data_IF_169224060109
#
_entry.id   IF_169224060109
#
_cell.length_a   1.000
_cell.length_b   1.000
_cell.length_c   1.000
_cell.angle_alpha   90.00
_cell.angle_beta   90.00
_cell.angle_gamma   90.00
#
_symmetry.space_group_name_H-M   'P 1'
#
loop_
_entity.id
_entity.type
_entity.pdbx_description
1 polymer ?
#
# COMPACT_ATOMS: atom_id res chain seq x y z
N UNK A 1 -19.92 -32.11 -6.30
CA UNK A 1 -20.41 -33.10 -4.95
C UNK A 1 -20.10 -32.64 -3.58
N UNK A 2 -21.15 -32.97 -2.69
CA UNK A 2 -20.91 -31.92 -1.14
C UNK A 2 -21.44 -32.93 -0.55
N UNK A 3 -20.71 -33.70 0.10
CA UNK A 3 -21.75 -34.95 1.34
C UNK A 3 -21.73 -33.59 2.96
N UNK A 4 -23.07 -33.66 2.90
CA UNK A 4 -23.37 -33.31 4.21
C UNK A 4 -24.52 -34.23 5.23
N UNK A 5 -25.08 -34.03 6.18
CA UNK A 5 -25.76 -34.83 7.01
C UNK A 5 -26.56 -35.46 6.35
N UNK A 6 -27.24 -34.50 5.28
CA UNK A 6 -28.53 -35.88 4.80
C UNK A 6 -27.64 -35.95 3.76
N UNK A 7 -26.55 -36.28 3.18
CA UNK A 7 -26.26 -37.73 2.16
C UNK A 7 -25.38 -36.74 1.09
N UNK A 8 -25.20 -37.26 -0.16
CA UNK A 8 -24.77 -36.44 -1.36
C UNK A 8 -25.56 -35.67 -2.09
N UNK A 9 -25.13 -34.18 -1.99
CA UNK A 9 -25.68 -33.29 -2.84
C UNK A 9 -24.25 -33.24 -4.13
N UNK A 10 -25.25 -32.94 -4.92
CA UNK A 10 -24.93 -33.30 -6.65
C UNK A 10 -25.10 -31.96 -7.09
N UNK A 11 -24.49 -31.39 -7.49
CA UNK A 11 -24.61 -29.90 -8.12
C UNK A 11 -25.03 -30.54 -9.54
N UNK A 12 -25.85 -28.98 -10.37
CA UNK A 12 -26.42 -29.61 -11.29
C UNK A 12 -25.41 -29.46 -12.66
N UNK A 13 -24.43 -28.85 -12.28
CA UNK A 13 -23.24 -29.30 -13.19
C UNK A 13 -22.66 -30.20 -13.58
N UNK A 14 -22.41 -31.13 -11.95
CA UNK A 14 -21.78 -32.01 -11.81
C UNK A 14 -22.86 -33.63 -12.78
N UNK A 15 -23.96 -33.49 -12.43
CA UNK A 15 -25.25 -34.09 -12.55
C UNK A 15 -25.32 -33.89 -14.60
N UNK A 16 -25.03 -33.15 -15.33
CA UNK A 16 -25.06 -32.94 -16.37
C UNK A 16 -23.93 -33.33 -16.96
N UNK A 17 -23.13 -33.59 -16.64
CA UNK A 17 -21.82 -33.78 -17.12
C UNK A 17 -21.65 -35.38 -17.98
N UNK A 18 -22.06 -35.42 -19.16
CA UNK A 18 -21.22 -36.58 -20.40
C UNK A 18 -20.25 -37.46 -19.59
N UNK A 19 -20.18 -38.59 -19.33
CA UNK A 19 -19.10 -39.52 -18.79
C UNK A 19 -19.23 -40.65 -19.44
N UNK A 20 -18.21 -41.53 -19.80
CA UNK A 20 -18.26 -42.87 -20.56
C UNK A 20 -18.00 -43.86 -19.55
N UNK A 21 -18.64 -44.84 -19.69
CA UNK A 21 -17.84 -45.80 -19.05
C UNK A 21 -16.79 -46.63 -19.48
N UNK A 22 -15.99 -46.92 -18.29
CA UNK A 22 -14.36 -47.25 -18.50
C UNK A 22 -14.31 -48.67 -18.17
N UNK A 23 -15.44 -49.88 -18.36
CA UNK A 23 -14.97 -51.08 -18.34
C UNK A 23 -14.88 -51.53 -20.05
N UNK A 24 -13.94 -51.96 -20.44
CA UNK A 24 -13.44 -52.28 -21.64
C UNK A 24 -14.82 -52.39 -23.36
N UNK A 25 -15.72 -53.38 -22.62
CA UNK A 25 -16.70 -54.00 -22.99
C UNK A 25 -17.84 -53.17 -23.16
N UNK A 26 -18.27 -52.09 -22.58
CA UNK A 26 -19.18 -51.77 -22.70
C UNK A 26 -18.88 -50.05 -22.79
N UNK A 27 -18.20 -49.33 -22.46
CA UNK A 27 -17.91 -47.97 -22.97
C UNK A 27 -18.93 -47.02 -23.58
N UNK A 28 -19.89 -47.24 -22.54
CA UNK A 28 -21.55 -46.75 -22.84
C UNK A 28 -21.34 -45.11 -22.41
N UNK A 29 -22.12 -43.85 -23.13
CA UNK A 29 -22.25 -42.60 -22.42
C UNK A 29 -23.14 -42.41 -21.72
N UNK A 30 -23.30 -41.53 -20.56
CA UNK A 30 -24.18 -41.75 -19.57
C UNK A 30 -23.77 -40.49 -18.85
N UNK A 31 -24.90 -39.64 -18.14
CA UNK A 31 -24.98 -38.24 -17.41
C UNK A 31 -25.90 -38.85 -16.28
N UNK A 32 -25.22 -38.59 -14.76
CA UNK A 32 -25.52 -38.84 -13.80
C UNK A 32 -27.42 -38.35 -13.74
N UNK A 33 -27.60 -37.66 -14.01
CA UNK A 33 -29.09 -37.03 -13.96
C UNK A 33 -29.87 -38.08 -14.69
N UNK A 34 -29.51 -38.67 -15.80
CA UNK A 34 -30.50 -40.02 -16.49
C UNK A 34 -30.72 -41.23 -15.27
N UNK A 35 -29.90 -41.14 -14.59
CA UNK A 35 -30.55 -42.50 -13.63
C UNK A 35 -30.56 -42.00 -12.46
N UNK A 36 -30.55 -41.03 -11.88
CA UNK A 36 -30.48 -39.83 -10.60
C UNK A 36 -32.26 -40.02 -10.57
N UNK A 37 -33.20 -39.89 -11.24
CA UNK A 37 -35.08 -39.75 -11.36
C UNK A 37 -35.40 -41.18 -11.70
N UNK A 38 -34.78 -42.10 -12.21
CA UNK A 38 -35.55 -43.19 -12.89
C UNK A 38 -35.57 -44.69 -11.94
N UNK A 39 -34.66 -44.83 -11.02
CA UNK A 39 -34.78 -45.87 -10.41
C UNK A 39 -34.59 -46.01 -8.41
N UNK A 40 -35.02 -46.41 -7.54
CA UNK A 40 -35.20 -46.57 -5.93
C UNK A 40 -34.16 -47.56 -5.72
N UNK A 41 -33.14 -47.86 -6.59
CA UNK A 41 -32.42 -49.16 -6.14
C UNK A 41 -31.04 -49.13 -6.38
N UNK A 42 -30.06 -47.82 -6.85
CA UNK A 42 -29.05 -48.37 -6.96
C UNK A 42 -27.93 -47.21 -5.68
N UNK A 43 -28.97 -46.23 -5.61
CA UNK A 43 -27.94 -45.56 -3.74
C UNK A 43 -28.05 -45.91 -2.58
N UNK A 44 -27.31 -46.85 -2.31
CA UNK A 44 -27.98 -46.86 -0.74
C UNK A 44 -27.06 -45.88 0.31
N UNK A 45 -28.07 -45.73 1.54
CA UNK A 45 -28.54 -44.58 2.57
C UNK A 45 -26.53 -44.62 3.22
N UNK A 46 -26.22 -43.11 3.06
CA UNK A 46 -24.97 -42.94 3.43
C UNK A 46 -24.45 -43.00 4.78
N UNK A 47 -23.35 -43.29 5.08
CA UNK A 47 -22.57 -44.06 6.66
C UNK A 47 -22.93 -43.14 7.56
N UNK A 48 -23.05 -43.70 9.00
CA UNK A 48 -22.55 -42.84 9.94
C UNK A 48 -21.42 -43.65 10.60
N UNK A 49 -20.46 -42.12 11.07
CA UNK A 49 -19.50 -42.13 11.04
C UNK A 49 -18.96 -42.26 12.92
N UNK A 50 -20.08 -42.52 13.77
CA UNK A 50 -19.85 -43.05 15.12
C UNK A 50 -19.33 -43.88 15.68
N UNK A 51 -19.66 -45.25 14.56
CA UNK A 51 -19.66 -46.56 15.07
C UNK A 51 -18.54 -47.19 14.73
N UNK A 52 -17.67 -47.10 13.72
CA UNK A 52 -16.44 -47.77 13.56
C UNK A 52 -16.41 -49.06 13.23
N UNK A 53 -16.02 -49.22 11.51
CA UNK A 53 -15.42 -50.45 10.82
C UNK A 53 -16.82 -51.11 10.50
N UNK A 54 -16.74 -52.64 9.64
CA UNK A 54 -16.16 -52.27 8.06
C UNK A 54 -17.02 -52.66 7.08
N UNK A 55 -17.07 -52.42 5.72
CA UNK A 55 -16.49 -52.73 4.85
C UNK A 55 -17.02 -52.27 3.60
N UNK A 56 -16.22 -51.98 2.33
CA UNK A 56 -16.54 -51.53 1.02
C UNK A 56 -16.40 -49.89 1.04
N UNK A 57 -15.13 -49.83 -0.03
CA UNK A 57 -14.02 -48.15 0.49
C UNK A 57 -14.97 -47.59 -0.85
N UNK A 58 -15.01 -46.50 -1.06
CA UNK A 58 -15.56 -45.32 -2.09
C UNK A 58 -14.27 -45.64 -3.32
N UNK A 59 -13.61 -46.39 -2.88
CA UNK A 59 -12.44 -46.05 -4.12
C UNK A 59 -12.49 -46.68 -5.35
N UNK A 60 -13.43 -47.64 -5.07
CA UNK A 60 -14.26 -48.42 -6.68
C UNK A 60 -14.94 -47.29 -7.44
N UNK A 61 -15.69 -46.58 -6.94
CA UNK A 61 -16.53 -45.37 -7.19
C UNK A 61 -15.76 -43.70 -7.81
N UNK A 62 -14.84 -43.66 -6.86
CA UNK A 62 -14.39 -42.56 -7.29
C UNK A 62 -12.81 -42.09 -8.52
N UNK A 63 -12.84 -43.54 -8.94
CA UNK A 63 -11.44 -43.35 -9.38
C UNK A 63 -10.19 -42.65 -9.58
N UNK A 64 -10.26 -42.20 -8.23
CA UNK A 64 -8.89 -41.57 -8.10
C UNK A 64 -7.95 -42.23 -8.25
N UNK A 65 -7.17 -42.87 -8.90
CA UNK A 65 -6.06 -43.52 -9.51
C UNK A 65 -4.92 -42.43 -10.22
N UNK A 66 -4.25 -42.04 -9.10
CA UNK A 66 -2.94 -40.97 -9.42
C UNK A 66 -2.95 -39.44 -9.11
N UNK A 67 -2.52 -39.19 -7.98
CA UNK A 67 -2.58 -37.32 -7.97
C UNK A 67 -2.58 -37.11 -9.43
N UNK A 68 -3.17 -36.54 -10.20
CA UNK A 68 -2.42 -35.87 -11.91
C UNK A 68 -1.49 -34.68 -11.10
N UNK A 69 -0.55 -34.41 -11.19
CA UNK A 69 0.50 -33.56 -10.85
C UNK A 69 -0.59 -32.25 -12.37
N UNK A 70 -1.09 -31.48 -11.69
CA UNK A 70 -1.67 -30.53 -12.63
C UNK A 70 -0.74 -30.17 -13.22
N UNK A 71 -0.94 -31.07 -14.94
CA UNK A 71 -0.16 -30.61 -16.20
C UNK A 71 0.05 -29.23 -15.53
N UNK A 72 1.34 -28.73 -15.60
CA UNK A 72 1.96 -27.43 -15.73
C UNK A 72 0.92 -26.69 -16.93
N UNK A 73 -0.46 -26.21 -16.77
CA UNK A 73 -0.72 -25.33 -16.98
C UNK A 73 0.29 -24.12 -16.52
N UNK A 74 1.52 -24.09 -17.34
CA UNK A 74 1.92 -22.46 -17.57
C UNK A 74 0.54 -21.70 -17.67
N UNK A 75 -0.07 -21.26 -16.51
CA UNK A 75 -0.36 -19.98 -16.69
C UNK A 75 0.67 -19.14 -16.75
N UNK A 76 0.84 -18.30 -18.04
CA UNK A 76 1.84 -17.66 -18.07
C UNK A 76 2.03 -17.04 -17.09
N UNK A 77 3.09 -16.88 -15.93
CA UNK A 77 3.09 -16.01 -15.11
C UNK A 77 4.10 -14.45 -15.72
N UNK A 78 2.85 -13.75 -16.18
CA UNK A 78 2.94 -12.60 -16.57
C UNK A 78 3.61 -11.95 -15.32
N UNK A 79 4.67 -11.98 -15.04
CA UNK A 79 5.23 -10.72 -14.46
C UNK A 79 4.96 -9.35 -14.90
N UNK A 80 4.08 -8.44 -14.14
CA UNK A 80 3.70 -7.13 -14.78
C UNK A 80 4.87 -6.47 -14.24
N UNK A 81 6.03 -6.62 -14.65
CA UNK A 81 6.84 -5.20 -14.81
C UNK A 81 6.64 -4.22 -15.17
N UNK A 82 6.50 -3.15 -13.63
CA UNK A 82 6.27 -1.79 -13.57
C UNK A 82 7.09 -0.93 -13.83
N UNK A 83 7.37 -0.16 -14.86
CA UNK A 83 8.73 0.71 -15.43
C UNK A 83 7.93 2.26 -14.95
N UNK A 84 8.73 3.03 -14.61
CA UNK A 84 8.19 4.48 -14.64
C UNK A 84 9.14 5.11 -16.03
N UNK A 85 8.85 6.45 -16.45
CA UNK A 85 9.22 6.43 -17.47
C UNK A 85 10.63 7.75 -16.96
N UNK A 86 11.66 7.61 -17.62
CA UNK A 86 13.12 8.27 -17.97
C UNK A 86 12.76 9.51 -17.57
N UNK A 87 12.67 9.77 -18.72
CA UNK A 87 12.14 11.36 -19.40
C UNK A 87 10.78 12.07 -18.66
N UNK A 88 11.14 13.57 -18.11
CA UNK A 88 9.78 14.14 -17.62
C UNK A 88 10.01 15.72 -17.89
N UNK A 89 11.03 15.87 -18.55
CA UNK A 89 11.21 16.99 -19.68
C UNK A 89 10.53 17.49 -20.05
N UNK A 90 8.95 16.72 -20.38
CA UNK A 90 8.13 16.84 -21.11
C UNK A 90 6.40 17.27 -20.27
N UNK A 91 6.69 17.32 -18.76
CA UNK A 91 5.77 18.02 -18.12
C UNK A 91 5.81 19.30 -17.50
N UNK A 92 4.80 19.54 -17.72
CA UNK A 92 4.10 20.01 -18.32
C UNK A 92 3.62 20.97 -19.48
N UNK A 93 3.05 21.22 -20.68
CA UNK A 93 2.43 22.41 -21.40
C UNK A 93 1.92 23.32 -20.52
N UNK A 94 2.48 24.57 -20.01
CA UNK A 94 1.85 25.42 -19.65
C UNK A 94 1.41 26.64 -20.49
N UNK A 95 1.75 26.47 -21.76
CA UNK A 95 0.03 26.80 -22.46
C UNK A 95 -1.44 26.12 -22.57
N UNK A 96 -1.13 25.38 -22.41
CA UNK A 96 -2.37 24.08 -21.87
C UNK A 96 -2.82 24.03 -20.36
N UNK A 97 -2.14 24.63 -19.72
CA UNK A 97 -2.09 24.71 -18.08
C UNK A 97 -3.96 24.81 -17.55
N UNK A 98 -4.88 25.64 -18.40
CA UNK A 98 -6.19 25.56 -18.12
C UNK A 98 -7.05 24.32 -18.24
N UNK A 99 -6.71 23.70 -19.66
CA UNK A 99 -6.83 22.67 -19.75
C UNK A 99 -7.12 21.34 -19.10
N UNK A 100 -5.80 21.36 -18.60
CA UNK A 100 -4.85 20.25 -17.78
C UNK A 100 -5.18 19.92 -16.73
N UNK A 101 -5.72 21.38 -16.45
CA UNK A 101 -6.35 22.03 -14.49
C UNK A 101 -7.75 21.40 -14.36
N UNK A 102 -8.62 21.29 -15.88
CA UNK A 102 -9.47 20.96 -16.13
C UNK A 102 -10.18 19.40 -16.28
N UNK A 103 -9.13 18.40 -16.08
CA UNK A 103 -8.91 17.10 -16.41
C UNK A 103 -8.62 16.64 -17.55
N UNK A 104 -8.12 17.22 -18.38
CA UNK A 104 -7.83 16.98 -20.06
C UNK A 104 -6.51 15.70 -20.02
N UNK A 105 -6.86 14.38 -19.99
CA UNK A 105 -5.67 13.59 -19.26
C UNK A 105 -5.25 13.56 -20.88
N UNK A 106 -5.85 13.17 -21.75
CA UNK A 106 -5.17 13.52 -23.55
C UNK A 106 -3.71 14.27 -23.58
N UNK A 107 -4.61 15.58 -23.17
CA UNK A 107 -3.37 16.22 -23.54
C UNK A 107 -2.50 16.64 -22.61
N UNK A 108 -2.37 16.37 -21.14
CA UNK A 108 -1.99 16.06 -19.98
C UNK A 108 -0.43 15.14 -20.31
N UNK A 109 -0.52 14.12 -21.14
CA UNK A 109 -0.33 12.66 -20.89
C UNK A 109 0.33 12.58 -22.27
N UNK A 110 -0.12 13.88 -23.25
CA UNK A 110 0.30 13.19 -24.99
C UNK A 110 1.78 12.57 -25.01
N UNK A 111 3.06 13.64 -24.25
CA UNK A 111 4.24 12.99 -24.88
C UNK A 111 4.64 11.73 -24.44
N UNK A 112 4.00 11.71 -22.88
CA UNK A 112 4.36 10.23 -22.38
C UNK A 112 3.66 8.95 -22.98
N UNK A 113 2.43 9.40 -23.91
CA UNK A 113 2.17 8.30 -24.74
C UNK A 113 3.08 8.20 -25.71
N UNK A 114 3.48 9.42 -26.09
CA UNK A 114 3.77 9.51 -27.18
C UNK A 114 5.34 8.12 -27.08
N UNK A 115 5.39 8.22 -26.16
CA UNK A 115 6.57 7.47 -25.63
C UNK A 115 6.47 5.89 -25.09
N UNK A 116 5.36 5.56 -25.37
CA UNK A 116 5.08 3.96 -24.98
C UNK A 116 4.30 4.16 -23.94
N UNK A 117 3.72 4.87 -23.21
CA UNK A 117 3.32 5.04 -21.88
C UNK A 117 1.59 4.92 -21.73
N UNK A 118 1.35 4.73 -20.96
CA UNK A 118 -0.59 4.03 -20.40
C UNK A 118 -0.13 5.30 -19.07
N UNK A 119 -1.61 6.13 -18.78
CA UNK A 119 -2.04 6.50 -17.60
C UNK A 119 -3.06 5.71 -16.90
N UNK A 120 -2.46 5.53 -15.35
CA UNK A 120 -3.13 4.95 -14.62
C UNK A 120 -3.86 5.84 -13.65
N UNK A 121 -5.23 5.51 -13.30
CA UNK A 121 -6.05 6.72 -12.26
C UNK A 121 -6.26 5.42 -11.21
N UNK A 122 -5.91 6.48 -10.08
CA UNK A 122 -5.95 5.86 -8.44
C UNK A 122 -7.35 6.65 -8.21
N UNK A 123 -8.37 6.38 -7.24
CA UNK A 123 -8.74 7.01 -6.52
C UNK A 123 -7.90 7.32 -4.99
N UNK A 124 -7.78 8.74 -4.64
CA UNK A 124 -7.43 8.85 -3.46
C UNK A 124 -8.42 9.50 -2.29
N UNK A 125 -9.09 8.87 -1.52
CA UNK A 125 -9.87 8.54 -0.51
C UNK A 125 -9.37 9.79 0.64
N UNK A 126 -10.02 10.06 1.76
CA UNK A 126 -9.79 11.35 2.58
C UNK A 126 -8.62 12.42 2.03
N UNK A 127 -8.68 12.80 0.96
CA UNK A 127 -7.59 13.89 0.47
C UNK A 127 -8.33 14.75 -0.13
N UNK A 128 -8.19 16.02 -0.14
CA UNK A 128 -9.53 17.07 -0.41
C UNK A 128 -8.28 17.86 -0.79
N UNK A 129 -8.79 18.63 -2.37
CA UNK A 129 -7.72 19.47 -2.71
C UNK A 129 -9.04 20.92 -3.70
N UNK A 130 -8.44 21.77 -3.59
CA UNK A 130 -9.56 22.84 -4.61
C UNK A 130 -9.22 22.92 -6.36
N UNK A 131 -7.45 22.51 -5.98
CA UNK A 131 -7.06 22.78 -7.75
C UNK A 131 -6.22 21.25 -8.20
N UNK A 132 -6.07 21.21 -9.78
CA UNK A 132 -5.28 19.99 -9.94
C UNK A 132 -3.83 20.24 -8.83
N UNK A 133 -3.41 19.28 -8.83
CA UNK A 133 -1.87 19.55 -7.79
C UNK A 133 -0.91 18.85 -9.03
N UNK A 134 0.20 19.52 -9.64
CA UNK A 134 1.24 18.97 -10.35
C UNK A 134 2.34 18.60 -9.38
N UNK A 135 2.81 17.49 -9.42
CA UNK A 135 3.86 16.97 -9.05
C UNK A 135 4.74 15.83 -9.72
N UNK A 136 6.26 15.87 -8.63
CA UNK A 136 7.27 15.46 -9.72
C UNK A 136 7.01 14.25 -10.93
N UNK A 137 8.05 13.95 -11.64
CA UNK A 137 7.22 12.45 -12.35
C UNK A 137 6.29 12.12 -13.10
N UNK A 138 5.56 13.12 -13.15
CA UNK A 138 4.46 13.24 -14.60
C UNK A 138 3.29 12.80 -13.73
N UNK A 139 3.07 13.39 -12.29
CA UNK A 139 2.44 12.61 -11.41
C UNK A 139 1.40 13.92 -11.06
N UNK A 140 0.12 13.86 -10.99
CA UNK A 140 -1.07 14.90 -10.89
C UNK A 140 -1.84 14.24 -10.22
N UNK A 141 -3.02 14.95 -8.79
CA UNK A 141 -3.90 14.78 -8.67
C UNK A 141 -5.03 15.94 -9.15
N UNK A 142 -5.88 15.27 -9.19
CA UNK A 142 -6.94 15.99 -9.76
C UNK A 142 -8.04 16.13 -8.38
N UNK A 143 -8.95 17.99 -8.35
CA UNK A 143 -9.92 17.33 -7.81
C UNK A 143 -11.26 16.21 -7.56
N UNK A 144 -12.31 16.19 -7.00
CA UNK A 144 -12.97 15.11 -7.04
C UNK A 144 -13.86 16.05 -8.41
N UNK A 145 -14.75 15.33 -9.82
CA UNK A 145 -15.75 16.00 -10.35
C UNK A 145 -14.79 16.53 -11.66
N UNK A 146 -13.55 16.67 -11.61
CA UNK A 146 -12.42 16.91 -12.74
C UNK A 146 -12.70 16.50 -13.59
N UNK A 147 -11.93 14.96 -13.64
CA UNK A 147 -11.72 14.12 -14.47
C UNK A 147 -12.59 13.44 -15.12
N UNK A 148 -13.16 14.29 -16.44
CA UNK A 148 -14.58 13.48 -17.26
C UNK A 148 -14.70 11.96 -17.80
N UNK A 149 -14.94 11.28 -17.34
CA UNK A 149 -14.53 9.64 -17.67
C UNK A 149 -15.87 8.72 -18.43
N UNK A 150 -16.98 9.52 -18.76
CA UNK A 150 -17.62 9.23 -19.04
C UNK A 150 -17.65 8.71 -21.17
N UNK A 151 -16.33 8.82 -21.30
CA UNK A 151 -16.07 8.68 -22.89
C UNK A 151 -15.33 7.66 -22.87
N UNK A 152 -14.61 6.81 -21.67
CA UNK A 152 -13.85 6.06 -21.35
C UNK A 152 -14.59 4.50 -21.93
N UNK A 153 -14.11 3.26 -22.62
CA UNK A 153 -14.80 1.98 -22.38
C UNK A 153 -14.13 0.97 -21.77
N UNK A 154 -14.72 0.86 -20.55
CA UNK A 154 -13.77 -0.60 -19.63
C UNK A 154 -13.90 -1.79 -20.88
N UNK A 155 -12.64 -2.27 -20.70
CA UNK A 155 -12.73 -3.65 -21.40
C UNK A 155 -12.99 -4.72 -20.53
N UNK A 156 -13.97 -5.87 -21.06
CA UNK A 156 -14.36 -6.56 -20.60
C UNK A 156 -13.67 -8.12 -20.99
N UNK A 157 -11.77 -7.66 -21.77
CA UNK A 157 -11.49 -8.85 -22.37
C UNK A 157 -10.32 -9.32 -21.22
N UNK A 158 -10.04 -10.30 -21.15
CA UNK A 158 -9.12 -10.80 -20.31
C UNK A 158 -9.81 -12.28 -19.52
N UNK A 159 -8.67 -12.56 -18.51
CA UNK A 159 -8.91 -13.38 -17.44
C UNK A 159 -10.64 -13.82 -16.62
N UNK A 160 -11.42 -14.36 -17.19
CA UNK A 160 -12.59 -14.88 -16.67
C UNK A 160 -13.21 -14.28 -14.95
N UNK A 161 -12.12 -14.89 -14.48
CA UNK A 161 -11.94 -15.00 -13.42
C UNK A 161 -11.86 -13.85 -12.44
N UNK A 162 -10.56 -12.68 -12.89
CA UNK A 162 -10.22 -12.02 -12.53
C UNK A 162 -11.24 -10.95 -12.75
N UNK A 163 -11.66 -10.57 -13.97
CA UNK A 163 -13.24 -10.08 -14.50
C UNK A 163 -14.16 -9.96 -13.52
N UNK A 164 -14.65 -11.62 -12.58
CA UNK A 164 -15.49 -11.94 -12.01
C UNK A 164 -15.42 -11.52 -10.77
N UNK A 165 -13.88 -11.33 -10.34
CA UNK A 165 -13.56 -10.75 -8.31
C UNK A 165 -13.50 -9.18 -8.55
N UNK A 166 -13.29 -8.84 -9.57
CA UNK A 166 -13.38 -7.53 -9.85
C UNK A 166 -14.95 -6.69 -9.90
N UNK A 167 -15.39 -7.53 -10.81
CA UNK A 167 -17.15 -7.17 -11.02
C UNK A 167 -17.91 -7.62 -9.28
N UNK A 168 -16.83 -8.54 -8.74
CA UNK A 168 -17.72 -8.60 -7.21
C UNK A 168 -17.54 -7.55 -6.08
N UNK A 169 -16.42 -7.20 -6.92
CA UNK A 169 -16.24 -6.11 -5.32
C UNK A 169 -16.61 -5.05 -5.35
N UNK A 170 -17.70 -4.69 -6.32
CA UNK A 170 -18.75 -3.38 -6.20
C UNK A 170 -18.76 -2.11 -6.83
N UNK A 171 -17.18 -2.32 -7.66
CA UNK A 171 -16.66 -0.94 -7.72
C UNK A 171 -16.88 -0.83 -9.20
N UNK A 172 -17.30 0.64 -9.76
CA UNK A 172 -17.54 1.32 -10.61
C UNK A 172 -17.10 2.62 -11.13
N UNK A 173 -17.22 3.03 -12.47
CA UNK A 173 -16.33 4.03 -12.92
C UNK A 173 -17.22 5.37 -12.15
N UNK A 174 -18.04 5.44 -11.76
CA UNK A 174 -19.00 6.38 -10.99
C UNK A 174 -18.42 7.10 -9.91
N UNK A 175 -17.64 5.66 -9.16
CA UNK A 175 -16.74 6.06 -7.98
C UNK A 175 -15.69 6.91 -8.24
N UNK A 176 -15.32 7.05 -9.24
CA UNK A 176 -14.14 7.86 -9.64
C UNK A 176 -14.65 9.42 -9.85
N UNK A 177 -15.72 9.65 -9.83
CA UNK A 177 -15.86 10.88 -10.05
C UNK A 177 -16.91 11.69 -8.64
N UNK A 178 -16.84 10.55 -7.99
CA UNK A 178 -16.90 11.20 -6.19
C UNK A 178 -15.78 11.33 -5.39
N UNK A 179 -14.80 11.27 -6.12
CA UNK A 179 -13.34 11.61 -5.02
C UNK A 179 -12.25 12.37 -6.14
N UNK A 180 -11.31 12.84 -5.03
CA UNK A 180 -9.95 13.08 -5.63
C UNK A 180 -9.11 11.84 -6.49
N UNK A 181 -8.58 11.98 -7.74
CA UNK A 181 -7.97 10.97 -8.37
C UNK A 181 -6.48 11.39 -8.39
N UNK A 182 -5.76 10.73 -8.41
CA UNK A 182 -4.11 10.78 -8.65
C UNK A 182 -3.95 9.79 -9.96
N UNK A 183 -3.31 10.47 -10.62
CA UNK A 183 -2.84 10.20 -12.18
C UNK A 183 -1.01 10.05 -12.24
N UNK A 184 -1.06 8.97 -12.63
CA UNK A 184 1.05 8.41 -13.15
C UNK A 184 0.46 7.68 -14.19
N UNK A 185 1.74 8.15 -14.68
CA UNK A 185 2.22 7.39 -16.23
C UNK A 185 3.12 6.20 -16.05
N UNK A 186 2.52 5.59 -16.56
CA UNK A 186 3.55 4.17 -16.90
C UNK A 186 3.90 3.03 -18.24
N UNK A 187 4.51 2.44 -17.70
CA UNK A 187 5.02 1.52 -18.92
C UNK A 187 4.44 0.42 -18.11
N UNK A 188 3.74 -0.50 -19.00
CA UNK A 188 3.27 -1.81 -18.57
C UNK A 188 2.86 -2.48 -19.68
N UNK A 189 3.22 -4.08 -19.68
CA UNK A 189 2.60 -5.34 -21.20
C UNK A 189 1.17 -5.07 -21.05
N UNK A 190 0.00 -4.22 -21.51
CA UNK A 190 -1.43 -4.23 -21.59
C UNK A 190 -1.64 -5.98 -22.10
N UNK A 191 -1.38 -6.63 -22.52
CA UNK A 191 -1.64 -7.63 -22.86
C UNK A 191 -1.68 -8.57 -21.42
N UNK A 192 -0.25 -8.38 -20.90
CA UNK A 192 -0.08 -8.98 -19.58
C UNK A 192 -0.99 -8.44 -18.21
N UNK A 193 -1.35 -7.37 -18.34
CA UNK A 193 -1.98 -6.78 -17.61
C UNK A 193 -4.06 -7.35 -18.59
N UNK A 194 -4.22 -7.22 -18.77
CA UNK A 194 -5.43 -8.41 -19.38
C UNK A 194 -5.84 -9.56 -18.99
N UNK A 195 -4.54 -10.37 -19.27
CA UNK A 195 -4.49 -12.05 -18.98
C UNK A 195 -4.06 -12.38 -17.39
N UNK A 196 -3.37 -11.53 -16.78
CA UNK A 196 -3.11 -11.77 -15.52
C UNK A 196 -4.20 -11.60 -14.42
N UNK A 197 -4.02 -13.34 -13.16
CA UNK A 197 -4.71 -13.48 -12.42
C UNK A 197 -5.11 -12.28 -11.29
N UNK A 198 -6.11 -11.93 -10.62
CA UNK A 198 -6.70 -10.95 -9.26
C UNK A 198 -5.71 -10.93 -8.53
N UNK A 199 -4.74 -11.98 -8.27
CA UNK A 199 -3.77 -12.00 -7.18
C UNK A 199 -2.45 -10.98 -7.55
N UNK A 200 -2.24 -11.12 -8.85
CA UNK A 200 -1.15 -10.09 -9.25
C UNK A 200 -2.17 -8.65 -9.60
N UNK A 201 -2.92 -8.96 -9.88
CA UNK A 201 -3.65 -7.51 -9.78
C UNK A 201 -3.64 -6.63 -8.76
N UNK A 202 -4.03 -7.40 -7.25
CA UNK A 202 -3.93 -6.81 -6.18
C UNK A 202 -3.11 -6.34 -5.77
N UNK A 203 -1.71 -7.03 -6.03
CA UNK A 203 -0.12 -6.60 -5.69
C UNK A 203 -0.06 -5.88 -6.67
N UNK A 204 -0.13 -5.57 -8.02
CA UNK A 204 0.56 -4.17 -8.82
C UNK A 204 -0.54 -3.25 -8.21
N UNK A 205 -1.75 -3.29 -7.65
CA UNK A 205 -2.55 -2.13 -6.94
C UNK A 205 -1.59 -1.69 -5.90
N UNK A 206 -0.69 -2.52 -5.10
CA UNK A 206 -0.21 -1.92 -3.89
C UNK A 206 1.31 -1.51 -4.49
N UNK A 207 1.80 -2.09 -5.56
CA UNK A 207 3.16 -1.87 -6.02
C UNK A 207 3.07 0.25 -6.98
N UNK A 208 1.57 0.14 -7.39
CA UNK A 208 1.85 1.33 -7.85
C UNK A 208 1.45 2.28 -6.70
N UNK A 209 0.37 1.87 -5.44
CA UNK A 209 0.61 2.88 -4.65
C UNK A 209 1.99 3.24 -3.36
N UNK A 210 2.50 2.21 -3.37
CA UNK A 210 3.68 2.19 -2.91
C UNK A 210 4.77 3.41 -3.58
N UNK A 211 4.86 3.49 -5.16
CA UNK A 211 5.30 4.38 -5.81
C UNK A 211 4.81 5.67 -5.64
N UNK A 212 3.48 5.05 -5.79
CA UNK A 212 2.95 6.93 -5.54
C UNK A 212 3.49 7.81 -4.19
N UNK A 213 3.58 6.55 -3.11
CA UNK A 213 3.82 6.84 -2.00
C UNK A 213 5.20 7.69 -2.05
N UNK A 214 6.08 7.04 -2.76
CA UNK A 214 7.56 6.91 -2.78
C UNK A 214 7.96 8.89 -3.79
N UNK A 215 7.25 8.91 -4.44
CA UNK A 215 7.42 9.55 -5.31
C UNK A 215 6.91 11.09 -4.85
N UNK A 216 5.52 11.09 -4.18
CA UNK A 216 5.35 12.67 -3.28
C UNK A 216 4.31 11.99 -2.48
N UNK A 217 3.42 11.34 -1.91
CA UNK A 217 2.68 11.39 -1.01
C UNK A 217 3.60 11.21 0.64
N UNK A 218 4.46 10.44 0.46
CA UNK A 218 5.48 10.65 1.62
C UNK A 218 6.27 11.91 2.19
N UNK A 219 5.96 12.93 0.69
CA UNK A 219 6.48 14.37 1.01
C UNK A 219 4.94 15.40 1.86
N UNK A 220 4.35 14.91 0.83
CA UNK A 220 2.67 15.27 1.38
C UNK A 220 2.27 15.05 2.61
N UNK A 221 2.41 13.53 2.95
CA UNK A 221 2.29 13.39 4.45
C UNK A 221 3.17 14.39 5.48
N UNK A 222 4.34 14.20 4.86
CA UNK A 222 5.25 15.04 5.80
C UNK A 222 5.58 16.65 6.11
N UNK A 223 4.61 17.51 5.01
CA UNK A 223 4.79 18.38 5.17
C UNK A 223 3.41 19.29 5.70
N UNK A 224 2.63 18.49 6.10
CA UNK A 224 1.13 18.75 6.68
C UNK A 224 0.59 17.84 7.43
N UNK A 225 1.30 16.82 7.86
CA UNK A 225 0.83 15.82 9.16
C UNK A 225 1.93 15.53 10.19
N UNK A 226 1.19 15.45 11.30
CA UNK A 226 2.37 15.80 12.33
C UNK A 226 2.63 14.32 13.42
N UNK A 227 3.72 14.09 14.18
CA UNK A 227 4.04 13.17 15.24
C UNK A 227 3.53 13.47 16.12
N UNK A 228 2.06 12.86 16.45
CA UNK A 228 1.41 13.41 17.82
C UNK A 228 1.32 12.31 18.40
N UNK A 229 0.69 12.25 19.94
CA UNK A 229 0.84 11.29 21.05
C UNK A 229 -0.79 10.22 20.02
N UNK A 230 -1.45 10.88 19.83
CA UNK A 230 -3.02 10.39 19.11
C UNK A 230 -2.38 10.53 17.28
N UNK A 231 -3.39 9.59 16.74
CA UNK A 231 -3.18 10.00 15.26
C UNK A 231 -3.29 10.56 14.56
N UNK A 232 -2.80 11.24 14.06
CA UNK A 232 -2.91 12.35 13.23
C UNK A 232 -4.81 12.49 12.59
N UNK A 233 -5.31 13.65 12.46
CA UNK A 233 -6.57 13.69 11.86
C UNK A 233 -6.77 14.02 10.32
N UNK A 234 -5.80 14.16 9.68
CA UNK A 234 -5.27 14.68 8.46
C UNK A 234 -4.91 13.93 7.84
N UNK A 235 -4.67 12.15 8.37
CA UNK A 235 -4.20 11.31 7.19
C UNK A 235 -4.65 10.92 6.10
N UNK A 236 -4.62 10.88 4.50
CA UNK A 236 -4.99 10.23 3.70
C UNK A 236 -5.18 8.76 3.71
N UNK A 237 -5.52 8.35 2.91
CA UNK A 237 -5.58 6.87 2.71
C UNK A 237 -4.71 6.53 1.92
N UNK A 238 -4.19 5.18 1.56
CA UNK A 238 -3.65 4.54 0.46
C UNK A 238 -4.10 4.73 -0.83
N UNK A 239 -3.25 5.54 -2.00
CA UNK A 239 -3.96 5.49 -3.42
C UNK A 239 -4.53 4.15 -3.60
N UNK A 240 -5.81 5.07 -4.36
CA UNK A 240 -6.22 3.03 -4.95
C UNK A 240 -7.60 2.62 -3.87
N UNK A 241 -7.66 3.52 -2.70
CA UNK A 241 -8.50 3.05 -1.50
C UNK A 241 -9.87 3.83 -1.91
N UNK A 242 -11.26 3.48 -2.10
CA UNK A 242 -12.15 3.96 -2.31
C UNK A 242 -13.06 4.50 -0.83
N UNK A 243 -13.95 6.03 -1.14
CA UNK A 243 -14.07 6.39 -0.10
C UNK A 243 -15.60 5.98 0.08
N UNK A 244 -15.97 5.50 -0.35
CA UNK A 244 -17.60 4.25 -0.39
C UNK A 244 -17.24 3.17 -0.06
N UNK A 245 -16.06 2.47 -0.23
CA UNK A 245 -15.96 1.29 0.61
C UNK A 245 -14.30 1.04 1.36
N UNK A 246 -13.86 1.64 1.78
CA UNK A 246 -12.79 1.81 2.81
C UNK A 246 -11.58 0.21 2.15
N UNK A 247 -12.57 -0.76 2.73
CA UNK A 247 -11.89 -2.06 2.73
C UNK A 247 -11.26 -2.78 1.18
N UNK A 248 -11.95 -1.84 -0.51
CA UNK A 248 -11.96 -2.02 -1.60
C UNK A 248 -11.24 -1.04 -2.40
N UNK A 249 -10.39 -1.13 -3.17
CA UNK A 249 -9.43 -0.66 -3.69
C UNK A 249 -9.35 -0.70 -5.04
N UNK A 250 -8.96 -0.08 -5.93
CA UNK A 250 -9.17 0.14 -7.80
C UNK A 250 -8.03 1.37 -8.29
N UNK A 251 -7.82 0.62 -9.37
CA UNK A 251 -7.34 1.61 -10.57
C UNK A 251 -7.37 0.96 -11.51
N UNK A 252 -7.89 2.44 -12.49
CA UNK A 252 -8.19 2.21 -14.06
C UNK A 252 -6.79 2.62 -15.07
N UNK A 253 -6.62 1.96 -15.72
CA UNK A 253 -5.88 1.86 -16.62
C UNK A 253 -6.05 2.64 -18.11
N UNK A 254 -5.35 3.62 -18.21
CA UNK A 254 -6.31 4.10 -19.96
C UNK A 254 -5.24 3.57 -20.36
N UNK A 255 -5.34 3.13 -21.87
CA UNK A 255 -4.57 2.32 -22.78
C UNK A 255 -4.10 3.78 -23.73
N UNK A 256 -2.61 3.76 -23.85
CA UNK A 256 -2.35 5.17 -24.36
C UNK A 256 -2.70 6.39 -24.06
N UNK A 257 -3.53 6.91 -22.62
CA UNK A 257 -4.44 7.61 -22.49
C UNK A 257 -5.52 8.15 -23.16
N UNK A 258 -5.76 7.09 -23.88
CA UNK A 258 -7.39 7.26 -24.80
C UNK A 258 -8.33 6.76 -23.90
N UNK A 259 -9.26 6.12 -24.55
CA UNK A 259 -10.77 5.55 -24.86
C UNK A 259 -11.22 4.27 -23.95
N UNK A 260 -10.13 3.45 -24.01
CA UNK A 260 -9.85 2.10 -24.24
C UNK A 260 -8.99 2.41 -22.79
N UNK A 261 -10.14 1.08 -21.87
CA UNK A 261 -9.59 1.47 -20.27
C UNK A 261 -9.67 -0.02 -19.70
N UNK A 262 -8.95 -0.62 -18.41
CA UNK A 262 -8.86 -1.29 -18.15
C UNK A 262 -9.31 -1.44 -16.37
N UNK A 263 -10.76 -1.70 -16.00
CA UNK A 263 -10.67 -1.23 -14.30
C UNK A 263 -10.50 -2.33 -14.10
N UNK A 264 -9.74 -2.99 -12.97
CA UNK A 264 -9.05 -3.45 -12.12
C UNK A 264 -9.77 -3.20 -10.27
N UNK A 265 -10.54 -4.19 -9.38
CA UNK A 265 -10.78 -3.94 -8.48
C UNK A 265 -10.75 -4.79 -7.44
N UNK A 266 -10.81 -4.75 -5.83
CA UNK A 266 -10.53 -5.59 -5.20
C UNK A 266 -9.90 -5.19 -3.79
N UNK A 267 -10.05 -6.57 -2.76
CA UNK A 267 -9.26 -5.72 -1.62
C UNK A 267 -7.66 -6.01 -1.50
N UNK A 268 -7.23 -4.97 -1.77
CA UNK A 268 -6.24 -4.59 -2.31
C UNK A 268 -4.74 -4.00 -0.44
N UNK A 269 -5.74 -3.41 0.28
CA UNK A 269 -5.05 -3.68 1.50
C UNK A 269 -5.74 -4.52 2.66
N UNK A 270 -4.94 -4.15 3.86
CA UNK A 270 -5.68 -5.56 5.35
C UNK A 270 -5.86 -4.13 6.19
N UNK A 271 -5.77 -2.73 5.82
CA UNK A 271 -5.90 -1.37 6.78
C UNK A 271 -6.62 -0.18 6.19
N UNK A 272 -6.79 0.66 6.72
CA UNK A 272 -7.66 1.48 6.06
C UNK A 272 -7.44 2.94 7.27
N UNK A 273 -6.97 4.01 6.94
CA UNK A 273 -7.33 4.87 8.19
C UNK A 273 -8.82 5.16 7.97
N UNK A 274 -9.17 5.31 9.35
CA UNK A 274 -10.56 5.49 9.58
C UNK A 274 -10.79 6.78 10.73
N UNK A 275 -9.63 7.06 11.43
CA UNK A 275 -9.61 8.30 12.51
C UNK A 275 -9.76 9.56 11.34
N UNK A 276 -10.17 10.73 11.86
CA UNK A 276 -10.21 12.22 11.41
C UNK A 276 -10.85 12.53 9.95
N UNK A 277 -10.56 13.91 9.65
CA UNK A 277 -11.47 14.51 8.73
C UNK A 277 -10.81 14.19 7.28
N UNK A 278 -9.38 13.55 7.10
CA UNK A 278 -8.44 13.39 5.78
C UNK A 278 -7.94 15.24 5.75
N UNK A 279 -7.08 14.99 4.71
CA UNK A 279 -5.46 15.54 4.07
C UNK A 279 -6.39 16.63 3.34
N UNK A 280 -5.96 17.80 3.89
CA UNK A 280 -6.31 18.85 3.24
C UNK A 280 -4.83 19.98 2.43
N UNK A 281 -4.93 19.35 0.81
CA UNK A 281 -3.60 19.44 0.52
C UNK A 281 -3.75 20.66 -0.93
N UNK A 282 -2.80 21.76 -0.42
CA UNK A 282 -2.36 22.42 -1.59
C UNK A 282 -0.87 22.24 -2.58
N UNK A 283 -1.31 22.69 -3.29
CA UNK A 283 0.17 22.47 -4.44
C UNK A 283 1.64 23.06 -3.43
N UNK A 284 2.31 21.97 -3.93
CA UNK A 284 3.50 22.29 -2.77
C UNK A 284 4.79 22.87 -3.75
N UNK A 285 5.58 23.56 -3.36
CA UNK A 285 6.61 23.85 -4.59
C UNK A 285 7.35 22.74 -4.69
N UNK A 286 7.88 22.54 -5.87
CA UNK A 286 8.58 21.71 -6.83
C UNK A 286 10.11 21.52 -5.96
N UNK A 287 10.53 23.03 -5.84
CA UNK A 287 12.24 23.27 -5.20
C UNK A 287 12.19 22.21 -3.48
N UNK A 288 10.96 22.48 -3.00
CA UNK A 288 11.36 21.54 -1.61
C UNK A 288 11.24 19.90 -2.22
N UNK A 289 10.99 19.64 -3.21
CA UNK A 289 11.43 17.88 -2.96
C UNK A 289 12.84 17.58 -3.04
N UNK A 290 13.05 16.65 -2.13
CA UNK A 290 14.68 16.10 -2.26
C UNK A 290 15.02 15.87 -3.82
N UNK A 291 16.10 16.57 -4.14
CA UNK A 291 16.69 15.78 -5.44
C UNK A 291 17.79 14.64 -5.04
N UNK A 292 17.77 13.67 -6.23
CA UNK A 292 18.58 12.23 -6.53
C UNK A 292 19.76 12.09 -5.91
N UNK A 293 20.46 12.77 -4.90
CA UNK A 293 21.66 13.07 -4.33
C UNK A 293 21.17 11.75 -3.47
N UNK A 294 22.86 11.27 -2.32
CA UNK A 294 23.21 9.91 -1.73
C UNK A 294 22.00 10.17 -0.44
N UNK A 295 22.44 11.83 0.05
CA UNK A 295 21.28 12.25 1.27
C UNK A 295 19.68 12.66 0.98
N UNK A 296 19.69 12.87 -0.54
CA UNK A 296 18.20 12.95 -1.10
C UNK A 296 17.89 11.00 -1.35
N UNK A 297 18.61 10.28 -1.12
CA UNK A 297 17.85 8.67 -1.22
C UNK A 297 17.47 8.43 0.22
N UNK A 298 18.62 8.78 1.45
CA UNK A 298 18.69 8.59 2.70
C UNK A 298 16.89 9.49 3.23
N UNK A 299 16.93 10.75 3.00
CA UNK A 299 15.69 11.71 3.27
C UNK A 299 14.65 11.31 2.50
N UNK A 300 14.36 10.43 1.55
CA UNK A 300 13.32 10.04 1.25
C UNK A 300 12.64 8.67 2.01
N UNK A 301 13.94 8.22 2.08
CA UNK A 301 13.56 7.04 3.25
C UNK A 301 13.10 7.09 4.56
N UNK A 302 13.65 8.10 4.51
CA UNK A 302 13.27 8.84 6.28
C UNK A 302 12.42 9.57 6.45
N UNK A 303 10.96 10.38 5.12
CA UNK A 303 10.13 10.33 4.58
C UNK A 303 9.14 9.30 4.33
N UNK A 304 9.27 7.98 4.09
CA UNK A 304 8.60 6.79 3.99
C UNK A 304 8.46 6.27 5.12
N UNK A 305 9.33 6.07 5.99
CA UNK A 305 9.53 5.70 7.59
C UNK A 305 8.58 6.83 8.33
N UNK A 306 8.63 7.59 8.41
CA UNK A 306 8.07 9.22 8.67
C UNK A 306 6.50 8.65 8.29
N UNK A 307 5.86 8.96 7.18
CA UNK A 307 4.65 8.39 6.99
C UNK A 307 4.43 7.47 7.93
N UNK A 308 4.92 6.39 7.27
CA UNK A 308 4.85 4.67 8.66
C UNK A 308 4.56 4.95 9.91
N UNK A 309 5.02 5.86 10.49
CA UNK A 309 5.03 5.98 11.54
C UNK A 309 4.01 6.82 12.30
N UNK A 310 3.87 7.70 11.40
CA UNK A 310 2.68 8.51 11.59
C UNK A 310 0.94 7.64 11.25
N UNK A 311 1.54 6.55 10.40
CA UNK A 311 -0.09 5.91 10.67
C UNK A 311 -0.37 4.99 11.44
N UNK A 312 0.51 4.60 12.38
CA UNK A 312 0.61 3.52 13.24
C UNK A 312 -0.63 3.65 14.64
N UNK A 313 -1.31 2.80 15.21
CA UNK A 313 -2.39 3.37 15.89
C UNK A 313 -1.54 3.55 17.27
N UNK A 314 -0.77 2.09 17.84
CA UNK A 314 -0.22 2.53 18.92
C UNK A 314 1.03 3.70 19.47
N UNK A 315 0.49 4.37 20.46
CA UNK A 315 1.76 4.86 21.20
C UNK A 315 2.88 4.65 21.47
N UNK A 316 2.91 3.22 22.10
CA UNK A 316 4.07 2.56 22.48
C UNK A 316 4.88 2.17 21.18
N UNK A 317 4.36 1.80 20.08
CA UNK A 317 4.74 1.60 18.52
C UNK A 317 5.49 3.02 18.15
N UNK A 318 4.69 3.90 17.96
CA UNK A 318 5.28 5.36 17.67
C UNK A 318 6.48 5.53 18.17
N UNK A 319 6.37 5.62 18.97
CA UNK A 319 7.30 6.12 20.54
C UNK A 319 8.58 5.52 19.76
N UNK A 320 8.77 4.30 19.77
CA UNK A 320 9.62 2.91 19.25
C UNK A 320 10.54 3.73 17.86
N UNK A 321 9.68 3.67 16.91
CA UNK A 321 9.43 3.94 15.47
C UNK A 321 10.27 5.46 15.47
N UNK A 322 9.60 6.05 16.12
CA UNK A 322 10.33 7.90 16.20
C UNK A 322 12.10 7.69 16.78
N UNK A 323 12.05 6.57 17.58
CA UNK A 323 13.59 7.12 18.10
C UNK A 323 14.08 6.16 16.93
N UNK A 324 14.04 4.83 16.53
CA UNK A 324 14.33 4.51 14.98
C UNK A 324 14.86 4.98 13.56
N UNK A 325 13.85 6.05 14.08
CA UNK A 325 14.01 7.19 12.70
C UNK A 325 14.81 8.08 13.18
N UNK A 326 15.10 8.25 13.92
CA UNK A 326 16.37 9.38 14.52
C UNK A 326 17.60 8.98 14.45
N UNK A 327 17.57 7.18 15.25
CA UNK A 327 18.77 6.52 14.89
C UNK A 327 19.26 6.42 13.36
N UNK A 328 18.27 5.98 12.15
CA UNK A 328 18.33 6.25 11.07
C UNK A 328 18.80 7.20 10.40
N UNK A 329 18.45 8.74 10.82
CA UNK A 329 18.75 9.58 10.37
C UNK A 329 20.49 10.41 10.85
N UNK A 330 20.71 10.05 11.97
CA UNK A 330 22.13 10.08 12.36
C UNK A 330 22.78 9.02 11.91
N UNK A 331 22.72 7.54 11.75
CA UNK A 331 23.82 6.94 10.98
C UNK A 331 22.72 6.16 10.26
N UNK A 332 22.68 6.76 8.80
CA UNK A 332 22.21 5.70 8.10
C UNK A 332 22.57 4.19 7.19
N UNK A 333 24.04 4.03 7.32
CA UNK A 333 24.68 2.93 7.37
C UNK A 333 24.67 1.67 8.09
N UNK A 334 24.23 2.26 9.44
CA UNK A 334 25.25 1.46 10.95
C UNK A 334 24.12 1.93 11.81
N UNK A 335 23.65 0.44 13.03
CA UNK A 335 23.39 0.60 14.21
C UNK A 335 24.45 1.21 15.09
N UNK A 336 23.83 2.24 15.95
CA UNK A 336 24.19 3.20 17.25
C UNK A 336 23.85 3.53 17.67
N UNK A 337 24.51 3.36 18.77
CA UNK A 337 24.35 3.69 20.41
C UNK A 337 23.59 5.19 20.28
N UNK A 338 22.40 5.44 21.51
CA UNK A 338 21.81 6.50 21.49
C UNK A 338 22.72 7.66 22.46
N UNK A 339 23.95 7.24 22.78
CA UNK A 339 24.60 8.14 23.25
C UNK A 339 25.62 8.74 21.85
N UNK A 340 25.80 8.59 21.04
CA UNK A 340 26.16 9.18 19.57
C UNK A 340 25.01 9.81 19.16
N UNK A 341 24.16 9.52 19.16
CA UNK A 341 22.76 9.71 18.55
C UNK A 341 22.42 10.87 18.77
N UNK A 342 22.34 11.13 19.99
CA UNK A 342 22.04 12.36 20.66
C UNK A 342 22.83 13.80 20.60
N UNK A 343 23.81 12.90 20.69
CA UNK A 343 25.32 14.13 19.77
C UNK A 343 24.44 14.87 18.43
N UNK A 344 24.12 14.09 17.70
CA UNK A 344 23.67 14.43 16.10
C UNK A 344 22.22 15.25 16.05
N UNK A 345 21.72 14.79 16.98
CA UNK A 345 20.12 15.53 17.46
C UNK A 345 20.31 16.40 17.87
N UNK A 346 20.84 16.28 18.99
CA UNK A 346 21.25 18.20 19.53
C UNK A 346 21.95 19.25 18.73
N UNK A 347 22.92 19.03 17.68
CA UNK A 347 23.29 19.99 16.59
C UNK A 347 22.26 20.68 16.15
N UNK A 348 21.13 19.59 15.14
CA UNK A 348 20.21 19.94 14.42
C UNK A 348 19.47 21.12 14.91
N UNK A 349 19.06 20.89 16.66
CA UNK A 349 18.11 21.54 17.01
C UNK A 349 18.76 23.09 17.81
N UNK A 350 20.13 22.96 18.15
CA UNK A 350 20.51 24.36 18.53
C UNK A 350 22.25 24.32 18.84
N UNK A 351 22.29 25.97 17.94
CA UNK A 351 23.99 26.09 17.89
C UNK A 351 24.62 26.03 19.91
N UNK A 352 23.90 26.48 20.85
CA UNK A 352 24.11 27.16 21.95
C UNK A 352 24.05 25.96 22.72
N UNK A 353 25.37 25.33 23.92
CA UNK A 353 26.17 24.71 24.37
C UNK A 353 25.22 24.50 25.57
N UNK A 354 24.75 25.72 26.51
CA UNK A 354 23.72 25.30 27.74
C UNK A 354 22.59 24.37 27.36
N UNK A 355 21.75 24.74 25.58
CA UNK A 355 20.56 24.25 25.17
C UNK A 355 20.75 22.81 24.82
N UNK A 356 22.12 22.55 24.32
CA UNK A 356 22.43 21.34 23.93
C UNK A 356 23.22 19.92 24.95
N UNK A 357 22.94 20.99 26.23
CA UNK A 357 22.96 19.94 27.35
C UNK A 357 22.18 19.71 27.62
N UNK A 358 20.67 20.35 27.77
CA UNK A 358 19.06 20.71 27.75
C UNK A 358 18.79 18.98 27.42
N UNK A 359 18.89 19.07 25.96
CA UNK A 359 18.47 18.11 25.14
C UNK A 359 19.35 16.73 25.16
N UNK A 360 20.59 16.93 25.57
CA UNK A 360 21.23 15.55 26.09
C UNK A 360 20.52 15.01 27.19
N UNK A 361 20.12 16.10 28.16
CA UNK A 361 19.35 15.10 29.30
C UNK A 361 17.98 15.22 28.87
N UNK A 362 17.31 15.56 28.34
CA UNK A 362 15.95 14.80 27.37
C UNK A 362 16.04 13.71 27.04
N UNK A 363 16.92 13.92 26.42
CA UNK A 363 17.11 12.51 25.23
C UNK A 363 17.71 11.25 25.93
N UNK A 364 18.54 11.39 26.94
CA UNK A 364 18.75 10.31 27.96
C UNK A 364 17.66 10.18 28.42
N UNK A 365 16.54 11.30 28.98
CA UNK A 365 15.02 10.33 29.36
C UNK A 365 14.37 9.53 28.50
N UNK A 366 14.45 9.96 27.24
CA UNK A 366 13.65 9.23 26.25
C UNK A 366 14.44 8.03 25.84
N UNK A 367 15.33 7.32 26.08
CA UNK A 367 16.31 6.42 26.05
C UNK A 367 16.89 5.43 27.17
N UNK A 368 17.76 5.86 27.62
CA UNK A 368 18.48 4.92 28.58
C UNK A 368 18.48 5.80 30.24
N UNK A 369 18.49 6.45 30.76
CA UNK A 369 18.15 7.48 31.69
C UNK A 369 18.38 5.94 33.17
N UNK A 370 19.35 6.25 33.95
CA UNK A 370 19.14 5.45 35.22
C UNK A 370 18.74 6.42 36.52
N UNK A 371 18.44 6.22 37.30
CA UNK A 371 18.24 6.87 38.71
C UNK A 371 19.22 6.91 39.30
N UNK A 372 19.46 8.33 40.20
CA UNK A 372 20.78 8.41 40.65
C UNK A 372 20.77 7.56 41.75
N UNK A 373 20.00 7.67 42.24
CA UNK A 373 19.52 6.86 43.70
C UNK A 373 19.26 5.14 43.97
N UNK A 374 18.88 4.45 42.97
CA UNK A 374 18.47 3.25 42.71
C UNK A 374 18.73 2.34 41.91
N UNK A 375 19.91 3.09 41.04
CA UNK A 375 20.08 3.19 39.67
C UNK A 375 19.30 1.96 38.96
N UNK A 376 18.27 1.89 39.22
CA UNK A 376 17.31 1.22 37.88
C UNK A 376 16.92 2.35 36.70
N UNK A 377 16.65 1.51 36.03
CA UNK A 377 16.58 1.85 34.05
C UNK A 377 15.54 3.00 34.17
N UNK A 378 15.43 4.01 33.98
CA UNK A 378 13.71 4.98 33.95
C UNK A 378 13.68 5.50 32.88
N UNK A 379 14.61 5.32 31.55
CA UNK A 379 14.74 5.28 30.44
C UNK A 379 13.73 4.99 29.74
N UNK A 380 12.95 5.58 28.88
CA UNK A 380 11.55 5.25 27.95
C UNK A 380 11.95 4.09 27.21
N UNK A 381 12.90 4.60 26.38
CA UNK A 381 12.87 3.15 25.35
C UNK A 381 13.36 1.94 26.13
N UNK A 382 14.33 2.20 27.41
CA UNK A 382 14.75 1.09 27.93
C UNK A 382 13.08 0.13 28.35
N UNK A 383 12.84 0.54 29.06
CA UNK A 383 11.74 0.07 29.85
C UNK A 383 10.55 -0.22 28.83
N UNK A 384 10.42 0.09 27.32
CA UNK A 384 9.50 -0.36 26.78
C UNK A 384 10.45 -1.55 26.09
N UNK A 385 11.23 -1.32 25.27
CA UNK A 385 12.16 -2.49 24.57
C UNK A 385 12.62 -3.46 25.46
N UNK A 386 12.95 -3.20 26.23
CA UNK A 386 13.71 -4.23 26.98
C UNK A 386 12.84 -5.01 28.42
N UNK A 387 11.62 -4.42 29.18
CA UNK A 387 11.28 -4.83 30.01
C UNK A 387 9.59 -4.82 29.57
N UNK A 388 8.96 -4.54 28.36
CA UNK A 388 8.17 -4.77 27.91
C UNK A 388 6.93 -3.74 28.55
N UNK A 389 7.08 -2.68 28.96
CA UNK A 389 5.97 -1.62 29.16
C UNK A 389 5.49 -0.87 28.29
N UNK A 390 4.42 -0.33 28.37
CA UNK A 390 3.94 0.28 27.46
C UNK A 390 4.05 1.82 28.21
N UNK A 391 3.95 2.53 26.95
CA UNK A 391 4.26 3.95 27.09
C UNK A 391 3.54 4.93 27.99
N UNK A 392 1.91 4.30 27.53
CA UNK A 392 1.02 5.29 28.70
C UNK A 392 1.34 4.41 29.74
N UNK A 393 1.70 3.68 30.60
CA UNK A 393 1.83 3.40 31.84
C UNK A 393 3.21 3.88 32.67
N UNK A 394 4.28 4.04 31.58
CA UNK A 394 5.62 5.18 31.79
C UNK A 394 5.21 6.65 32.09
N UNK A 395 4.61 7.17 30.99
CA UNK A 395 4.22 8.37 30.90
C UNK A 395 2.50 8.59 31.54
N UNK A 396 1.92 9.11 32.47
CA UNK A 396 0.29 8.92 32.78
C UNK A 396 -0.08 10.17 32.32
N UNK A 397 0.47 11.32 32.20
CA UNK A 397 -0.13 12.82 31.98
C UNK A 397 -0.12 12.37 30.64
N UNK A 398 -1.47 13.09 29.88
CA UNK A 398 -1.56 13.24 28.35
C UNK A 398 -1.07 14.11 28.15
N UNK A 399 -1.11 15.69 28.61
CA UNK A 399 -0.22 16.57 28.38
C UNK A 399 1.46 16.30 28.60
N UNK A 400 2.13 15.14 29.59
CA UNK A 400 3.72 15.37 29.17
C UNK A 400 3.56 13.99 27.75
N UNK A 401 2.60 13.09 28.02
CA UNK A 401 2.73 12.41 26.32
C UNK A 401 2.68 13.20 24.88
N UNK A 402 2.14 14.49 25.20
CA UNK A 402 1.95 15.10 24.05
C UNK A 402 2.91 15.77 23.62
N UNK A 403 3.51 16.46 24.85
CA UNK A 403 4.99 16.93 25.21
C UNK A 403 6.04 16.49 24.24
N UNK A 404 5.95 14.95 24.56
CA UNK A 404 7.33 13.98 24.60
C UNK A 404 7.07 14.02 22.68
N UNK A 405 5.93 13.78 22.10
CA UNK A 405 5.59 13.27 20.56
C UNK A 405 6.04 14.53 20.42
N UNK A 406 5.90 15.80 20.76
CA UNK A 406 6.00 16.74 19.89
C UNK A 406 7.55 17.33 19.75
N UNK A 407 8.53 16.74 20.66
CA UNK A 407 9.53 17.03 21.16
C UNK A 407 10.14 15.95 19.88
N UNK A 408 9.95 14.88 20.17
CA UNK A 408 10.36 13.85 19.18
C UNK A 408 9.88 14.46 17.64
N UNK A 409 9.01 14.87 17.44
CA UNK A 409 8.40 15.34 15.76
C UNK A 409 9.63 16.11 15.69
N UNK A 410 9.29 17.32 16.48
CA UNK A 410 10.66 18.87 16.16
C UNK A 410 11.62 18.12 15.87
N UNK A 411 12.69 17.07 16.27
CA UNK A 411 14.09 16.16 16.32
C UNK A 411 13.72 16.01 14.90
N UNK A 412 12.30 14.96 14.37
CA UNK A 412 13.15 14.29 13.43
C UNK A 412 13.16 15.60 12.16
N UNK A 413 11.81 16.66 12.80
CA UNK A 413 11.76 17.44 11.60
C UNK A 413 12.85 18.57 10.93
N UNK A 414 13.92 18.76 11.97
CA UNK A 414 14.74 19.38 12.37
C UNK A 414 15.70 19.07 11.07
N UNK A 415 16.15 17.42 11.49
CA UNK A 415 16.96 16.63 10.53
C UNK A 415 16.81 16.46 9.66
N UNK A 416 15.25 16.30 9.03
CA UNK A 416 14.60 15.93 7.97
C UNK A 416 15.16 17.00 6.57
N UNK A 417 14.46 18.21 7.48
CA UNK A 417 14.53 19.58 6.81
C UNK A 417 15.59 20.11 6.07
N UNK A 418 17.05 20.11 7.12
CA UNK A 418 18.56 20.42 6.72
C UNK A 418 18.73 19.31 5.71
N UNK A 419 18.08 17.97 5.63
CA UNK A 419 19.16 17.53 5.01
C UNK A 419 18.44 17.48 3.36
N UNK A 420 16.45 17.97 3.55
CA UNK A 420 16.15 17.94 2.25
C UNK A 420 16.74 19.29 1.53
N UNK A 421 17.44 20.21 1.89
CA UNK A 421 17.96 21.48 1.66
C UNK A 421 19.56 21.02 1.10
N UNK A 422 19.94 19.60 1.33
CA UNK A 422 21.32 19.07 1.25
C UNK A 422 21.09 17.92 0.53
N UNK A 423 20.17 18.08 -0.27
CA UNK A 423 19.74 16.10 -0.98
C UNK A 423 20.77 15.99 -1.92
N UNK A 424 21.00 16.92 -2.70
CA UNK A 424 21.63 16.98 -3.95
C UNK A 424 23.25 16.24 -3.80
N UNK A 425 24.12 16.22 -2.45
CA UNK A 425 25.11 15.74 -1.67
C UNK A 425 25.13 14.50 -1.38
N UNK A 426 26.42 14.03 -1.54
CA UNK A 426 27.10 12.88 -1.32
C UNK A 426 27.05 12.49 0.13
N UNK A 427 26.95 11.37 1.09
CA UNK A 427 27.06 11.74 2.73
C UNK A 427 28.22 12.13 3.46
N UNK A 428 29.09 11.94 2.95
CA UNK A 428 30.83 12.34 2.98
C UNK A 428 30.44 13.94 3.04
N UNK A 429 30.46 14.21 2.03
CA UNK A 429 30.21 15.79 1.91
C UNK A 429 29.21 16.59 2.84
N UNK A 430 28.02 15.49 3.02
CA UNK A 430 27.02 16.35 3.93
C UNK A 430 27.31 15.82 5.18
N UNK A 431 28.69 15.33 5.97
CA UNK A 431 29.06 15.05 7.05
C UNK A 431 30.07 15.91 7.63
N UNK A 432 30.41 16.60 6.49
CA UNK A 432 31.47 17.66 6.65
C UNK A 432 30.18 18.97 7.05
N UNK A 433 29.47 19.37 6.73
CA UNK A 433 28.49 20.28 6.91
C UNK A 433 27.62 20.48 8.10
N UNK A 434 27.29 19.27 8.40
CA UNK A 434 26.43 18.35 9.40
C UNK A 434 27.65 18.42 10.45
N UNK A 435 28.82 18.16 10.71
CA UNK A 435 29.45 18.50 11.32
C UNK A 435 30.36 19.88 12.04
N UNK A 436 30.04 20.77 10.96
CA UNK A 436 30.82 22.22 11.21
C UNK A 436 29.65 23.33 11.35
N UNK A 437 28.39 22.83 10.24
CA UNK A 437 27.51 24.24 10.63
C UNK A 437 26.14 24.43 11.40
N UNK A 438 25.88 23.35 12.33
CA UNK A 438 25.41 22.70 12.93
C UNK A 438 25.50 22.24 14.70
#
# INVERSE_FOLDING_TARGET
MKINSEGILIDEYSANLERVCKEPECKKVYRIVEYYESNNSYFYRPYNYVKGCSDFCLECWLDVSEFVEKSPTAEPSYQLDLELPQDHSHWYDENHLQRIDMGDLELAYQEYVSDGCHVVLMPLSRFVTDKSLFLPNGVMIFPEGRVDLSKVVNSKLGNKLAIIQTTASGVSLDEYETQPLIALPIKINWEGLINATHSQHMELIRAISETIDALCMNFICYKNCELTYLPDEGLPNSAGQLSSNSMMSSALFLRAGGNEAKLIAGAAFSHTITRGVGLVARQPEWIEFPVGGEVGNIVQRGMSLYSQLIKLESATSRFVHALSLLEFLAFPYEFEQYKKVKKIVSRYVSSDSMERARIHERFEFLTGKKDSLTKEEIGLRTRIVHIGARFEDLVPSNVERNEIFQELDFYIRNMMDHMIEHSHLSFEDYKVIRDKDV
#
